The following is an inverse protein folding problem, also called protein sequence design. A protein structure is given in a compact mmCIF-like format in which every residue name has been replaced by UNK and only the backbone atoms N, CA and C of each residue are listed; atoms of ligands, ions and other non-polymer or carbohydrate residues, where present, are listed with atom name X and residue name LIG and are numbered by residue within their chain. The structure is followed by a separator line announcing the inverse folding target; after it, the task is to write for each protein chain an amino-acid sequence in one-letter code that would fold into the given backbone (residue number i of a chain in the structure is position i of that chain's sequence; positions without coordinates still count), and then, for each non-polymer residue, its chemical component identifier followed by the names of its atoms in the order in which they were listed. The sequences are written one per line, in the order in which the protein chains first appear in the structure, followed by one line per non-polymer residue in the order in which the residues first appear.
data_IF_526604289750
#
_entry.id   IF_526604289750
#
_cell.length_a   1.000
_cell.length_b   1.000
_cell.length_c   1.000
_cell.angle_alpha   90.00
_cell.angle_beta   90.00
_cell.angle_gamma   90.00
#
_symmetry.space_group_name_H-M   'P 1'
#
loop_
_entity.id
_entity.type
_entity.pdbx_description
1 polymer ?
#
# COMPACT_ATOMS: atom_id res chain seq x y z
N UNK A 1 0.48 -5.87 -14.27
CA UNK A 1 -0.69 -7.20 -14.31
C UNK A 1 0.10 -8.23 -12.68
N UNK A 2 -0.94 -8.44 -11.64
CA UNK A 2 -0.76 -9.68 -11.32
C UNK A 2 -0.35 -10.96 -11.96
N UNK A 3 0.45 -11.65 -11.96
CA UNK A 3 0.31 -12.94 -12.79
C UNK A 3 1.38 -12.90 -13.88
N UNK A 4 2.09 -11.53 -14.18
CA UNK A 4 3.22 -11.48 -14.84
C UNK A 4 4.30 -12.69 -14.67
N UNK A 5 4.60 -13.90 -15.37
CA UNK A 5 5.86 -14.70 -15.16
C UNK A 5 7.31 -14.08 -15.66
N UNK A 6 7.03 -12.53 -16.44
CA UNK A 6 8.04 -11.87 -16.52
C UNK A 6 8.09 -10.47 -15.42
N UNK A 7 9.31 -10.07 -15.12
CA UNK A 7 9.89 -9.22 -14.58
C UNK A 7 9.60 -7.85 -15.40
N UNK A 8 8.82 -6.90 -15.22
CA UNK A 8 8.04 -5.66 -15.28
C UNK A 8 9.59 -4.50 -15.64
N UNK A 9 10.36 -4.86 -15.09
CA UNK A 9 11.75 -3.76 -15.14
C UNK A 9 12.75 -4.41 -16.32
N UNK A 10 13.21 -5.95 -15.84
CA UNK A 10 14.11 -6.15 -17.08
C UNK A 10 13.71 -7.36 -17.98
N UNK A 11 12.53 -7.18 -18.13
CA UNK A 11 11.86 -8.56 -18.82
C UNK A 11 11.88 -9.78 -19.15
N UNK A 12 12.86 -10.27 -18.14
CA UNK A 12 13.18 -12.03 -17.72
C UNK A 12 11.86 -12.44 -17.52
N UNK A 13 11.78 -13.53 -18.13
CA UNK A 13 10.29 -14.69 -18.01
C UNK A 13 11.21 -15.79 -17.23
N UNK A 14 10.55 -15.98 -16.19
CA UNK A 14 10.55 -16.80 -15.59
C UNK A 14 9.44 -17.99 -15.47
N UNK A 15 9.82 -19.12 -15.02
CA UNK A 15 8.71 -20.16 -15.20
C UNK A 15 7.38 -20.18 -14.03
N UNK A 16 7.31 -19.61 -13.37
CA UNK A 16 6.67 -18.93 -12.49
C UNK A 16 6.65 -17.44 -11.48
N UNK A 17 5.43 -17.58 -11.23
CA UNK A 17 4.85 -16.35 -10.79
C UNK A 17 5.77 -15.58 -9.43
N UNK A 18 5.74 -17.07 -8.45
CA UNK A 18 6.75 -16.77 -7.66
C UNK A 18 7.89 -16.29 -7.57
N UNK A 19 8.67 -16.96 -8.66
CA UNK A 19 9.86 -16.87 -8.97
C UNK A 19 10.41 -15.71 -9.30
N UNK A 20 9.49 -14.68 -10.42
CA UNK A 20 9.37 -13.47 -10.79
C UNK A 20 9.38 -12.64 -9.54
N UNK A 21 8.54 -13.04 -8.47
CA UNK A 21 8.26 -12.23 -7.38
C UNK A 21 9.50 -12.20 -6.63
N UNK A 22 10.20 -12.80 -6.15
CA UNK A 22 11.37 -13.21 -5.55
C UNK A 22 12.43 -12.51 -6.39
N UNK A 23 12.40 -13.01 -7.08
CA UNK A 23 13.34 -12.11 -8.38
C UNK A 23 13.27 -10.38 -7.94
N UNK A 24 12.38 -10.20 -8.15
CA UNK A 24 11.23 -8.72 -8.32
C UNK A 24 12.22 -8.17 -6.77
N UNK A 25 11.48 -9.01 -5.65
CA UNK A 25 11.89 -8.42 -3.93
C UNK A 25 13.11 -8.26 -3.88
N UNK A 26 14.53 -9.18 -4.52
CA UNK A 26 15.74 -8.88 -4.51
C UNK A 26 16.85 -8.18 -5.06
N UNK A 27 16.29 -7.91 -6.90
CA UNK A 27 16.51 -7.12 -7.96
C UNK A 27 16.02 -5.84 -7.62
N UNK A 28 14.83 -5.54 -7.48
CA UNK A 28 14.08 -4.25 -7.84
C UNK A 28 13.25 -3.82 -6.60
N UNK A 29 13.89 -4.06 -5.50
CA UNK A 29 12.99 -3.37 -4.03
C UNK A 29 12.23 -2.52 -4.35
N UNK A 30 12.34 -1.34 -4.90
CA UNK A 30 11.56 -0.07 -4.45
C UNK A 30 10.52 -0.74 -5.56
N UNK A 31 10.74 -1.14 -7.12
CA UNK A 31 9.76 -1.59 -7.71
C UNK A 31 8.53 -2.15 -7.02
N UNK A 32 8.92 -3.38 -6.52
CA UNK A 32 8.62 -4.26 -5.98
C UNK A 32 7.68 -3.77 -4.68
N UNK A 33 8.28 -2.88 -3.46
CA UNK A 33 7.70 -2.25 -3.09
C UNK A 33 6.33 -1.29 -3.90
N UNK A 34 6.79 -0.71 -4.83
CA UNK A 34 5.52 0.10 -5.53
C UNK A 34 4.59 -0.76 -6.20
N UNK A 35 4.75 -1.47 -6.29
CA UNK A 35 3.79 -2.97 -7.08
C UNK A 35 2.82 -3.38 -5.85
N UNK A 36 3.65 -3.90 -5.24
CA UNK A 36 3.08 -4.93 -3.94
C UNK A 36 2.15 -3.51 -3.36
N UNK A 37 2.60 -2.22 -3.14
CA UNK A 37 1.93 -0.95 -2.24
C UNK A 37 0.91 -0.22 -3.06
N UNK A 38 0.56 -1.04 -4.26
CA UNK A 38 -0.56 -0.30 -5.21
C UNK A 38 -1.65 -0.27 -5.21
N UNK A 39 -2.48 0.68 -4.30
CA UNK A 39 -3.51 0.53 -3.58
C UNK A 39 -3.35 0.06 -2.07
N UNK A 40 -2.50 -0.13 -1.63
CA UNK A 40 -2.28 -0.42 0.18
C UNK A 40 -2.60 1.06 0.26
N UNK A 41 -3.53 1.11 1.86
CA UNK A 41 -3.00 2.04 2.94
C UNK A 41 -2.65 1.90 4.13
N UNK A 42 -1.96 2.84 4.18
CA UNK A 42 -1.35 2.83 5.26
C UNK A 42 -1.67 2.95 7.31
N UNK A 43 -2.10 2.01 7.69
CA UNK A 43 -3.13 2.48 8.76
C UNK A 43 -2.21 2.59 10.18
N UNK A 44 -2.99 3.93 10.86
CA UNK A 44 -2.22 3.62 12.64
C UNK A 44 -2.70 3.39 13.20
N UNK A 45 -2.06 2.82 13.82
CA UNK A 45 -2.74 1.99 15.01
C UNK A 45 -2.92 2.08 16.22
N UNK A 46 -3.04 4.09 16.46
CA UNK A 46 -3.39 4.46 17.39
C UNK A 46 -4.68 4.82 17.13
N UNK A 47 -5.09 5.52 16.24
CA UNK A 47 -6.48 5.96 15.09
C UNK A 47 -7.23 5.25 14.22
N UNK A 48 -6.82 3.99 13.88
CA UNK A 48 -7.20 3.31 12.41
C UNK A 48 -7.50 4.47 11.11
N UNK A 49 -6.66 5.67 11.30
CA UNK A 49 -7.19 6.38 10.44
C UNK A 49 -5.69 6.06 8.99
N UNK A 50 -6.65 5.78 8.29
CA UNK A 50 -6.01 5.53 6.49
C UNK A 50 -4.91 6.85 5.83
N UNK A 51 -3.59 6.49 5.14
CA UNK A 51 -3.13 7.40 4.73
C UNK A 51 -2.45 6.69 3.27
N UNK A 52 -2.25 7.17 2.31
CA UNK A 52 -1.85 7.17 1.11
C UNK A 52 -0.68 6.90 1.03
N UNK A 53 0.35 6.90 2.00
CA UNK A 53 1.86 6.69 2.13
C UNK A 53 2.45 7.35 3.27
N UNK A 54 3.61 6.25 3.53
CA UNK A 54 4.44 5.74 4.37
C UNK A 54 4.65 7.07 5.27
N UNK A 55 5.51 8.12 4.95
CA UNK A 55 5.60 9.27 5.11
C UNK A 55 4.49 10.13 5.72
N UNK A 56 3.31 9.88 5.11
CA UNK A 56 2.24 11.02 5.36
C UNK A 56 1.63 10.24 7.19
N UNK A 57 2.04 8.57 7.27
CA UNK A 57 1.56 7.96 8.44
C UNK A 57 2.40 8.37 9.61
N UNK A 58 4.02 8.64 9.00
CA UNK A 58 5.12 8.30 10.13
C UNK A 58 4.88 10.12 10.76
N UNK A 59 4.31 10.82 9.96
CA UNK A 59 4.20 12.48 10.39
C UNK A 59 3.15 12.63 11.27
N UNK A 60 2.40 11.96 10.54
CA UNK A 60 0.76 11.67 12.04
C UNK A 60 1.12 10.75 13.09
N UNK A 61 1.85 9.66 12.93
CA UNK A 61 1.99 9.05 14.25
C UNK A 61 2.84 10.20 15.20
N UNK A 62 3.80 10.90 15.06
CA UNK A 62 4.81 11.61 15.77
C UNK A 62 3.65 12.84 16.56
N UNK A 63 2.62 12.90 15.77
CA UNK A 63 1.48 14.00 16.63
C UNK A 63 0.73 13.10 17.56
N UNK A 64 0.68 11.65 17.57
CA UNK A 64 0.44 10.84 19.29
C UNK A 64 1.26 11.35 19.99
N UNK A 65 2.26 11.64 19.47
CA UNK A 65 3.70 11.49 20.91
C UNK A 65 3.37 13.14 21.83
N UNK A 66 2.64 13.44 21.37
CA UNK A 66 2.00 14.56 21.66
C UNK A 66 0.24 15.19 22.09
N UNK A 67 0.17 14.29 23.37
CA UNK A 67 -1.31 14.21 23.78
C UNK A 67 -1.77 15.99 24.24
N UNK A 68 -2.43 16.50 23.19
CA UNK A 68 -3.35 17.63 23.01
C UNK A 68 -4.71 16.79 22.48
N UNK A 69 -5.63 16.54 24.12
CA UNK A 69 -6.49 16.23 24.18
C UNK A 69 -7.36 17.27 23.29
N UNK A 70 -8.07 16.23 22.60
CA UNK A 70 -9.49 16.18 22.47
C UNK A 70 -9.82 15.52 20.92
N UNK A 71 -11.08 14.50 20.98
CA UNK A 71 -11.24 13.89 19.86
C UNK A 71 -11.80 14.41 18.60
N UNK A 72 -11.46 13.46 17.72
CA UNK A 72 -12.07 13.95 16.14
C UNK A 72 -12.72 12.60 16.06
N UNK A 73 -14.04 12.14 16.39
CA UNK A 73 -15.16 11.31 15.82
C UNK A 73 -14.66 11.17 14.39
N UNK A 74 -14.38 9.57 13.65
CA UNK A 74 -13.89 9.56 12.33
C UNK A 74 -15.48 8.51 11.86
N UNK A 75 -15.63 10.29 10.73
CA UNK A 75 -16.78 10.40 9.71
C UNK A 75 -16.02 9.02 8.84
N UNK A 76 -17.26 8.04 8.64
CA UNK A 76 -16.95 7.31 7.53
C UNK A 76 -16.91 7.47 6.51
N UNK A 77 -15.43 6.89 5.60
CA UNK A 77 -16.02 7.24 4.18
C UNK A 77 -15.67 5.56 3.61
N UNK A 78 -16.73 5.37 4.05
CA UNK A 78 -16.73 3.98 2.60
C UNK A 78 -16.82 3.97 1.43
N UNK A 79 -15.66 4.01 0.89
CA UNK A 79 -15.60 4.26 -0.58
C UNK A 79 -16.73 2.90 -1.28
N UNK A 80 -17.85 2.72 -1.55
CA UNK A 80 -18.49 1.77 -2.21
C UNK A 80 -18.00 1.94 -3.56
N UNK A 81 -17.99 1.36 -4.27
CA UNK A 81 -17.69 1.96 -5.85
C UNK A 81 -19.36 1.01 -6.45
N UNK A 82 -19.37 2.27 -7.81
CA UNK A 82 -20.85 1.99 -8.20
C UNK A 82 -20.82 0.88 -9.05
N UNK A 83 -22.28 0.24 -8.82
CA UNK A 83 -22.57 -1.51 -9.53
C UNK A 83 -21.98 -0.83 -11.07
N UNK A 84 -21.95 -1.93 -11.55
CA UNK A 84 -21.83 -2.16 -13.07
C UNK A 84 -23.28 -2.07 -14.10
N UNK A 85 -23.47 -1.68 -14.71
CA UNK A 85 -24.69 -1.08 -15.35
C UNK A 85 -25.05 -2.11 -16.74
N UNK A 86 -26.56 -2.75 -17.11
CA UNK A 86 -26.83 -3.10 -17.66
C UNK A 86 -26.31 -3.16 -19.31
#
# INVERSE_FOLDING_TARGET
RPGSRRCGRCLITFPDAAFAARHAKRQHPRDFARAALRGALFVCFVCARPFGSSPALLRHQRGHAHPRARGDTPLAAVDTPPPPRP
#
